data_IF_096800954164
#
_entry.id   IF_096800954164
#
_cell.length_a   1.000
_cell.length_b   1.000
_cell.length_c   1.000
_cell.angle_alpha   90.00
_cell.angle_beta   90.00
_cell.angle_gamma   90.00
#
_symmetry.space_group_name_H-M   'P 1'
#
loop_
_entity.id
_entity.type
_entity.pdbx_description
1 polymer ?
#
# COMPACT_ATOMS: atom_id res chain seq x y z
N UNK A 1 -25.47 -6.56 -18.44
CA UNK A 1 -24.72 -6.53 -19.24
C UNK A 1 -24.26 -5.11 -20.37
N UNK A 2 -22.93 -4.94 -20.59
CA UNK A 2 -23.15 -3.90 -21.32
C UNK A 2 -23.95 -2.88 -22.09
N UNK A 3 -24.98 -3.52 -22.39
CA UNK A 3 -25.84 -3.07 -22.92
C UNK A 3 -26.83 -1.48 -21.94
N UNK A 4 -26.73 -2.38 -20.68
CA UNK A 4 -27.73 -2.43 -19.35
C UNK A 4 -26.44 -1.24 -18.63
N UNK A 5 -25.50 -0.90 -18.44
CA UNK A 5 -24.91 0.08 -17.88
C UNK A 5 -25.26 1.21 -18.25
N UNK A 6 -26.19 2.07 -18.90
CA UNK A 6 -26.88 3.23 -18.68
C UNK A 6 -28.21 3.25 -17.59
N UNK A 7 -28.67 2.36 -17.56
CA UNK A 7 -29.81 1.43 -16.44
C UNK A 7 -29.25 1.90 -15.11
N UNK A 8 -28.22 2.09 -14.49
CA UNK A 8 -27.70 2.17 -13.81
C UNK A 8 -28.00 3.69 -13.47
N UNK A 9 -27.76 4.33 -13.66
CA UNK A 9 -28.67 5.82 -13.75
C UNK A 9 -29.98 6.30 -13.57
N UNK A 10 -30.60 5.30 -13.58
CA UNK A 10 -32.17 5.37 -13.30
C UNK A 10 -32.44 4.78 -12.11
N UNK A 11 -31.71 4.07 -11.99
CA UNK A 11 -31.88 3.13 -10.65
C UNK A 11 -32.59 4.18 -8.94
N UNK A 12 -32.24 5.17 -9.36
CA UNK A 12 -32.82 6.47 -7.93
C UNK A 12 -31.95 7.79 -8.83
N UNK A 13 -32.92 8.89 -8.87
CA UNK A 13 -32.56 10.13 -8.83
C UNK A 13 -31.46 10.72 -8.18
N UNK A 14 -31.59 10.30 -6.74
CA UNK A 14 -30.39 11.09 -6.09
C UNK A 14 -29.14 10.31 -5.89
N UNK A 15 -28.55 9.56 -6.74
CA UNK A 15 -27.35 8.88 -7.26
C UNK A 15 -27.03 8.97 -8.22
N UNK A 16 -25.59 9.40 -7.80
CA UNK A 16 -24.53 9.59 -9.18
C UNK A 16 -23.83 7.80 -9.06
N UNK A 17 -24.05 7.50 -10.72
CA UNK A 17 -23.16 5.79 -11.01
C UNK A 17 -22.55 5.73 -11.40
N UNK A 18 -21.07 5.07 -11.69
CA UNK A 18 -20.25 4.22 -12.38
C UNK A 18 -19.93 3.06 -12.94
N UNK A 19 -20.21 2.53 -13.24
CA UNK A 19 -19.84 1.02 -14.00
C UNK A 19 -19.27 0.69 -14.66
N UNK A 20 -18.79 -0.69 -14.59
CA UNK A 20 -17.85 -1.41 -16.41
C UNK A 20 -18.13 -2.70 -16.11
N UNK A 21 -18.10 -3.34 -17.20
CA UNK A 21 -18.83 -4.86 -18.05
C UNK A 21 -17.50 -5.63 -18.36
N UNK A 22 -17.65 -6.89 -17.69
CA UNK A 22 -16.44 -7.73 -18.31
C UNK A 22 -17.14 -8.70 -19.21
N UNK A 23 -18.24 -8.52 -19.42
CA UNK A 23 -19.10 -9.38 -20.78
C UNK A 23 -18.34 -8.53 -22.01
N UNK A 24 -18.23 -10.11 -22.93
CA UNK A 24 -17.59 -9.94 -24.14
C UNK A 24 -19.26 -10.17 -25.25
N UNK A 25 -19.49 -9.39 -25.64
CA UNK A 25 -20.99 -9.62 -26.49
C UNK A 25 -20.70 -9.84 -28.14
N UNK A 26 -19.43 -9.85 -28.37
CA UNK A 26 -19.11 -10.72 -29.59
C UNK A 26 -18.34 -11.65 -29.28
N UNK A 27 -18.03 -12.47 -28.30
CA UNK A 27 -17.79 -13.98 -28.26
C UNK A 27 -19.11 -15.35 -28.74
N UNK A 28 -20.24 -14.50 -29.19
CA UNK A 28 -21.55 -15.77 -29.33
C UNK A 28 -22.32 -16.28 -28.24
N UNK A 29 -22.75 -17.10 -28.11
CA UNK A 29 -23.70 -17.57 -27.17
C UNK A 29 -22.89 -18.32 -25.47
N UNK A 30 -23.07 -16.92 -24.44
CA UNK A 30 -22.50 -16.72 -23.73
C UNK A 30 -23.29 -18.22 -22.76
N UNK A 31 -21.87 -18.57 -22.34
CA UNK A 31 -22.61 -20.23 -21.35
C UNK A 31 -21.84 -20.24 -20.18
N UNK A 32 -22.81 -19.87 -18.88
CA UNK A 32 -22.10 -19.69 -17.57
C UNK A 32 -22.78 -18.60 -16.80
N UNK A 33 -22.42 -18.33 -15.21
CA UNK A 33 -22.45 -16.80 -14.96
C UNK A 33 -22.07 -16.17 -15.93
N UNK A 34 -22.65 -14.33 -15.78
CA UNK A 34 -21.86 -13.49 -16.79
C UNK A 34 -20.51 -13.14 -16.10
N UNK A 35 -19.37 -12.82 -17.19
CA UNK A 35 -18.62 -12.54 -16.89
C UNK A 35 -18.17 -11.08 -16.42
N UNK A 36 -18.25 -11.12 -15.07
CA UNK A 36 -18.17 -9.97 -14.07
C UNK A 36 -18.76 -8.65 -14.60
N UNK A 37 -18.32 -7.89 -13.59
CA UNK A 37 -18.88 -6.05 -13.57
C UNK A 37 -19.18 -5.47 -12.07
N UNK A 38 -18.49 -4.36 -12.08
CA UNK A 38 -19.04 -3.54 -10.61
C UNK A 38 -19.48 -2.40 -11.20
N UNK A 39 -19.83 -1.96 -9.86
CA UNK A 39 -20.88 -0.26 -10.33
C UNK A 39 -20.29 0.27 -8.87
N UNK A 40 -20.33 1.47 -8.76
CA UNK A 40 -20.18 2.16 -7.77
C UNK A 40 -21.83 3.56 -8.06
N UNK A 41 -22.54 3.77 -6.32
CA UNK A 41 -23.16 4.24 -6.55
C UNK A 41 -23.13 5.50 -5.27
N UNK A 42 -22.62 6.67 -5.50
CA UNK A 42 -23.09 7.58 -4.03
C UNK A 42 -24.34 8.20 -4.05
N UNK A 43 -24.57 8.77 -3.04
CA UNK A 43 -25.58 10.03 -2.79
C UNK A 43 -25.04 11.50 -3.43
N UNK A 44 -25.89 11.63 -4.52
CA UNK A 44 -25.53 12.91 -4.17
C UNK A 44 -25.58 14.02 -3.57
N UNK A 45 -26.54 14.26 -2.67
CA UNK A 45 -26.65 15.11 -1.08
C UNK A 45 -25.40 15.02 -0.60
N UNK A 46 -24.96 13.91 -0.10
CA UNK A 46 -23.78 13.36 0.82
C UNK A 46 -22.11 14.00 0.04
N UNK A 47 -22.24 13.09 -0.94
CA UNK A 47 -20.91 13.51 -2.04
C UNK A 47 -21.31 14.43 -3.16
N UNK A 48 -21.39 15.61 -3.19
CA UNK A 48 -21.32 16.52 -4.41
C UNK A 48 -20.30 16.20 -5.38
N UNK A 49 -18.93 16.34 -4.93
CA UNK A 49 -17.86 16.67 -5.68
C UNK A 49 -17.38 14.85 -5.75
N UNK A 50 -17.62 14.30 -6.79
CA UNK A 50 -17.25 12.94 -7.17
C UNK A 50 -16.58 13.16 -8.69
N UNK A 51 -15.28 12.52 -8.83
CA UNK A 51 -14.91 12.40 -10.47
C UNK A 51 -15.10 10.53 -10.64
N UNK A 52 -15.08 10.41 -11.39
CA UNK A 52 -14.97 8.61 -11.93
C UNK A 52 -13.29 8.51 -12.65
N UNK A 53 -12.31 7.45 -12.02
CA UNK A 53 -11.19 7.45 -12.72
C UNK A 53 -11.60 6.10 -13.56
N UNK A 54 -11.39 6.44 -14.36
CA UNK A 54 -11.43 5.52 -15.86
C UNK A 54 -10.14 4.42 -15.74
N UNK A 55 -10.82 2.89 -15.31
CA UNK A 55 -9.82 2.11 -15.59
C UNK A 55 -10.10 1.14 -16.67
N UNK A 56 -9.38 0.96 -17.09
CA UNK A 56 -9.46 -0.27 -18.45
C UNK A 56 -9.99 -1.73 -18.09
N UNK A 57 -9.27 -2.20 -16.22
CA UNK A 57 -9.66 -2.79 -16.27
C UNK A 57 -11.15 -3.41 -16.15
N UNK A 58 -12.03 -4.38 -16.18
CA UNK A 58 -13.56 -4.67 -16.29
C UNK A 58 -14.30 -4.98 -14.63
N UNK A 59 -13.06 -5.61 -13.72
CA UNK A 59 -13.26 -5.75 -12.75
C UNK A 59 -13.48 -4.76 -11.31
N UNK A 60 -12.53 -3.34 -12.19
CA UNK A 60 -12.50 -2.23 -11.23
C UNK A 60 -13.37 -1.65 -10.72
N UNK A 61 -13.93 -0.44 -10.91
CA UNK A 61 -14.63 0.56 -11.22
C UNK A 61 -13.95 1.72 -9.72
N UNK A 62 -13.74 2.75 -10.13
CA UNK A 62 -13.46 3.72 -9.41
C UNK A 62 -13.75 5.14 -9.06
N UNK A 63 -13.76 6.02 -7.79
CA UNK A 63 -14.25 7.29 -8.15
C UNK A 63 -13.36 8.31 -6.79
N UNK A 64 -13.37 8.84 -7.24
CA UNK A 64 -12.48 10.33 -6.19
C UNK A 64 -13.24 10.96 -6.03
N UNK A 65 -13.69 10.99 -4.53
CA UNK A 65 -14.71 11.77 -3.64
C UNK A 65 -13.80 13.10 -3.30
N UNK A 66 -14.12 14.70 -3.65
CA UNK A 66 -13.31 15.08 -2.86
C UNK A 66 -14.52 16.08 -1.88
N UNK A 67 -13.83 16.06 -0.81
CA UNK A 67 -14.48 16.66 0.57
C UNK A 67 -14.10 18.18 0.39
N UNK A 68 -14.58 19.06 1.58
CA UNK A 68 -13.82 20.65 1.53
C UNK A 68 -12.57 20.68 1.74
N UNK A 69 -12.09 19.52 3.23
CA UNK A 69 -10.79 19.32 3.46
C UNK A 69 -10.06 18.38 3.21
N UNK A 70 -10.47 17.24 2.44
CA UNK A 70 -9.50 16.05 2.30
C UNK A 70 -10.21 15.36 0.67
N UNK A 71 -9.67 14.55 0.18
CA UNK A 71 -10.20 13.58 -1.27
C UNK A 71 -9.88 12.04 -0.67
N UNK A 72 -11.00 11.39 -0.65
CA UNK A 72 -11.37 9.92 -0.64
C UNK A 72 -10.98 9.36 -1.89
N UNK A 73 -10.50 7.80 -2.05
CA UNK A 73 -10.83 7.29 -3.34
C UNK A 73 -11.35 5.94 -2.56
N UNK A 74 -12.12 5.46 -3.54
CA UNK A 74 -13.53 4.47 -3.10
C UNK A 74 -13.35 3.43 -4.47
N UNK A 75 -12.61 2.54 -4.80
CA UNK A 75 -12.59 1.45 -5.12
C UNK A 75 -13.48 0.22 -5.43
N UNK A 76 -14.61 0.05 -6.14
CA UNK A 76 -15.19 -1.42 -6.10
C UNK A 76 -15.16 -2.58 -7.06
N UNK A 77 -14.62 -3.62 -6.52
CA UNK A 77 -13.98 -4.84 -7.36
C UNK A 77 -15.07 -5.83 -7.21
N UNK A 78 -14.50 -6.77 -8.23
CA UNK A 78 -14.86 -7.81 -8.71
C UNK A 78 -13.65 -9.20 -9.09
N UNK A 79 -13.16 -9.49 -8.15
CA UNK A 79 -11.77 -10.37 -8.32
C UNK A 79 -12.13 -12.25 -8.91
N UNK A 80 -11.09 -12.56 -9.65
CA UNK A 80 -10.99 -13.50 -10.17
C UNK A 80 -11.47 -14.61 -8.82
N UNK A 81 -12.20 -15.91 -9.27
CA UNK A 81 -12.30 -16.97 -8.09
C UNK A 81 -11.13 -17.66 -7.77
N UNK A 82 -11.09 -18.14 -6.64
CA UNK A 82 -9.50 -19.00 -6.09
C UNK A 82 -9.81 -20.32 -6.78
N UNK A 83 -8.23 -20.26 -7.91
CA UNK A 83 -8.15 -21.56 -8.46
C UNK A 83 -6.29 -21.01 -8.73
N UNK A 84 -5.73 -21.85 -8.96
CA UNK A 84 -4.03 -21.93 -9.50
C UNK A 84 -4.42 -20.89 -10.74
N UNK A 85 -5.13 -21.60 -11.83
CA UNK A 85 -4.82 -20.09 -12.93
C UNK A 85 -5.15 -19.27 -13.17
N UNK A 86 -5.86 -19.20 -12.05
CA UNK A 86 -6.91 -17.32 -11.69
C UNK A 86 -5.67 -15.99 -10.85
N UNK A 87 -4.63 -17.16 -10.36
CA UNK A 87 -4.23 -16.58 -9.83
C UNK A 87 -2.67 -15.21 -10.57
N UNK A 88 -2.33 -15.55 -11.73
CA UNK A 88 -1.99 -14.13 -12.62
C UNK A 88 -3.23 -13.34 -12.13
N UNK A 89 -3.95 -13.16 -13.14
CA UNK A 89 -5.20 -12.56 -13.14
C UNK A 89 -5.79 -11.92 -11.47
N UNK A 90 -5.70 -12.52 -10.46
CA UNK A 90 -5.62 -11.99 -9.14
C UNK A 90 -4.84 -10.91 -8.66
N UNK A 91 -3.54 -11.69 -8.92
CA UNK A 91 -2.36 -10.10 -8.55
C UNK A 91 -2.43 -9.22 -9.56
N UNK A 92 -3.16 -9.81 -10.76
CA UNK A 92 -2.90 -8.24 -12.23
C UNK A 92 -3.95 -7.24 -11.27
N UNK A 93 -4.76 -7.67 -11.23
CA UNK A 93 -6.36 -6.98 -10.72
C UNK A 93 -4.90 -6.55 -9.37
N UNK A 94 -4.53 -6.53 -8.40
CA UNK A 94 -3.98 -5.98 -7.32
C UNK A 94 -3.15 -5.12 -7.68
N UNK A 95 -2.25 -5.17 -8.71
CA UNK A 95 -1.59 -4.69 -9.27
C UNK A 95 -1.96 -3.19 -10.18
N UNK A 96 -3.08 -3.27 -10.65
CA UNK A 96 -3.79 -2.16 -10.94
C UNK A 96 -4.74 -1.89 -10.08
N UNK A 97 -4.73 -1.92 -9.05
CA UNK A 97 -5.29 -1.37 -7.43
C UNK A 97 -4.58 -0.18 -7.10
N UNK A 98 -3.49 -0.93 -6.93
CA UNK A 98 -1.76 -0.37 -6.19
C UNK A 98 -1.32 0.87 -7.50
N UNK A 99 -1.48 0.67 -8.77
CA UNK A 99 -1.63 1.79 -9.91
C UNK A 99 -1.97 2.74 -9.75
N UNK A 100 -3.42 3.03 -9.64
CA UNK A 100 -4.78 3.59 -9.49
C UNK A 100 -3.94 4.61 -8.06
N UNK A 101 -4.10 3.91 -6.93
CA UNK A 101 -3.70 4.41 -5.62
C UNK A 101 -2.60 5.19 -5.65
N UNK A 102 -1.58 4.85 -6.36
CA UNK A 102 -0.68 5.89 -5.94
C UNK A 102 -0.44 7.00 -7.55
N UNK A 103 -1.60 6.89 -8.28
CA UNK A 103 -1.75 7.99 -9.64
C UNK A 103 -2.41 9.17 -8.76
N UNK A 104 -3.36 8.36 -7.79
CA UNK A 104 -4.69 9.50 -7.32
C UNK A 104 -4.20 10.58 -6.65
N UNK A 105 -2.87 10.06 -5.49
CA UNK A 105 -1.94 11.28 -4.67
C UNK A 105 -3.00 10.89 -3.51
N UNK A 106 -3.88 10.34 -3.25
CA UNK A 106 -5.22 10.18 -2.47
C UNK A 106 -4.61 9.61 -0.58
N UNK A 107 -4.61 9.82 0.48
CA UNK A 107 -3.95 9.23 1.47
C UNK A 107 -4.96 8.16 1.80
N UNK A 108 -5.83 8.56 1.96
CA UNK A 108 -7.44 7.72 2.40
C UNK A 108 -7.96 6.81 1.25
N UNK A 109 -7.84 5.58 1.36
CA UNK A 109 -8.15 4.53 0.50
C UNK A 109 -9.40 3.76 1.13
N UNK A 110 -10.83 2.98 0.39
CA UNK A 110 -11.08 2.05 0.59
C UNK A 110 -10.94 1.24 -0.49
N UNK A 111 -11.23 -0.17 -0.57
CA UNK A 111 -11.42 -1.09 -2.09
C UNK A 111 -12.42 -1.57 -1.50
N UNK A 112 -13.61 -2.12 -1.72
CA UNK A 112 -14.01 -3.26 -1.42
C UNK A 112 -15.07 -3.61 -2.38
N UNK A 113 -15.40 -5.18 -1.87
CA UNK A 113 -16.58 -5.89 -3.08
C UNK A 113 -15.75 -7.40 -2.61
N UNK A 114 -16.23 -8.15 -3.70
CA UNK A 114 -16.30 -9.53 -3.74
C UNK A 114 -14.29 -10.15 -4.26
N UNK A 115 -13.29 -9.77 -3.38
CA UNK A 115 -12.43 -10.74 -3.73
C UNK A 115 -12.05 -12.20 -3.87
N UNK A 116 -12.96 -12.79 -3.85
CA UNK A 116 -12.93 -14.31 -4.06
C UNK A 116 -11.98 -15.00 -2.82
N UNK A 117 -11.50 -14.10 -1.85
CA UNK A 117 -10.51 -14.94 -1.19
C UNK A 117 -10.80 -15.08 0.32
N UNK A 118 -10.91 -16.52 0.47
CA UNK A 118 -11.51 -16.83 1.65
C UNK A 118 -10.31 -16.93 2.07
N UNK A 119 -10.87 -16.26 3.74
CA UNK A 119 -9.22 -16.88 5.25
C UNK A 119 -8.98 -17.98 5.09
N UNK A 120 -7.64 -18.31 5.13
CA UNK A 120 -7.07 -19.74 5.22
C UNK A 120 -6.73 -20.47 3.54
N UNK A 121 -6.83 -19.62 2.73
CA UNK A 121 -6.92 -20.11 1.34
C UNK A 121 -5.66 -19.46 0.67
N UNK A 122 -5.73 -19.42 -0.51
CA UNK A 122 -4.52 -19.11 -1.65
C UNK A 122 -4.73 -17.67 -1.58
N UNK A 123 -5.62 -17.41 -2.35
CA UNK A 123 -6.56 -15.78 -2.48
C UNK A 123 -6.44 -15.28 -1.75
N UNK A 124 -6.43 -15.49 -0.45
CA UNK A 124 -6.15 -14.25 1.03
C UNK A 124 -5.19 -14.30 1.51
N UNK A 125 -4.23 -15.68 1.39
CA UNK A 125 -2.85 -15.15 1.25
C UNK A 125 -1.75 -14.13 0.71
N UNK A 126 -2.08 -14.29 -0.40
CA UNK A 126 -1.76 -13.28 -1.46
C UNK A 126 -1.79 -12.07 -1.17
N UNK A 127 -3.45 -11.97 -1.10
CA UNK A 127 -3.90 -10.73 -0.57
C UNK A 127 -3.54 -9.89 0.64
N UNK A 128 -3.11 -10.94 1.68
CA UNK A 128 -2.35 -10.36 2.58
C UNK A 128 -1.10 -9.54 2.62
N UNK A 129 -0.54 -11.19 2.21
CA UNK A 129 1.01 -10.56 2.01
C UNK A 129 1.59 -9.22 0.52
N UNK A 130 0.12 -8.90 -0.46
CA UNK A 130 0.27 -7.94 -0.87
C UNK A 130 -0.06 -6.82 -0.38
N UNK A 131 -0.77 -6.59 0.63
CA UNK A 131 -1.62 -5.77 2.05
C UNK A 131 -0.30 -5.31 2.54
N UNK A 132 0.22 -5.98 2.93
CA UNK A 132 1.22 -6.12 3.81
C UNK A 132 2.74 -5.79 3.29
N UNK A 133 2.93 -5.89 1.99
CA UNK A 133 4.05 -4.66 1.07
C UNK A 133 3.52 -3.42 0.65
N UNK A 134 2.02 -3.06 0.58
CA UNK A 134 1.74 -1.73 0.26
C UNK A 134 1.44 -1.25 1.69
N UNK A 135 1.48 -1.63 2.68
CA UNK A 135 0.94 -1.35 3.92
C UNK A 135 -0.36 -0.70 4.17
N UNK A 136 -1.30 -1.66 3.84
CA UNK A 136 -3.04 -1.93 3.34
C UNK A 136 -3.01 -2.87 4.50
N UNK A 137 -4.59 -2.79 5.04
CA UNK A 137 -4.94 -3.32 6.05
C UNK A 137 -6.59 -3.69 5.19
N UNK A 138 -6.30 -4.99 5.82
CA UNK A 138 -7.96 -5.71 5.91
C UNK A 138 -8.57 -5.12 6.47
N UNK A 139 -9.45 -4.73 6.33
CA UNK A 139 -10.50 -3.69 8.12
C UNK A 139 -11.17 -4.91 8.56
N UNK A 140 -11.92 -5.12 7.62
CA UNK A 140 -13.14 -6.34 8.07
C UNK A 140 -11.86 -7.63 8.59
N UNK A 141 -11.19 -8.62 8.78
CA UNK A 141 -10.58 -9.24 9.31
C UNK A 141 -9.97 -9.10 10.12
N UNK A 142 -9.85 -7.94 10.72
CA UNK A 142 -9.12 -6.90 11.99
C UNK A 142 -10.03 -6.92 12.69
N UNK A 143 -11.49 -6.48 12.52
CA UNK A 143 -12.14 -5.91 12.78
C UNK A 143 -13.44 -6.50 13.09
N UNK A 144 -14.00 -7.17 12.45
CA UNK A 144 -14.86 -8.63 12.97
C UNK A 144 -14.35 -9.21 13.65
N UNK A 145 -15.26 -9.80 14.80
CA UNK A 145 -15.22 -11.28 15.39
C UNK A 145 -15.36 -12.33 14.21
N UNK A 146 -14.11 -13.30 13.99
CA UNK A 146 -14.12 -14.46 12.85
C UNK A 146 -14.38 -15.37 13.60
N UNK A 147 -15.51 -15.43 14.58
CA UNK A 147 -16.06 -16.44 15.01
C UNK A 147 -17.81 -16.49 14.36
N UNK A 148 -18.15 -17.31 12.87
CA UNK A 148 -19.00 -17.62 12.00
C UNK A 148 -19.56 -16.63 11.61
N UNK A 149 -18.66 -15.21 11.21
CA UNK A 149 -18.84 -14.16 9.99
C UNK A 149 -18.98 -15.12 8.92
N UNK A 150 -19.68 -14.47 7.83
CA UNK A 150 -19.56 -14.67 6.43
C UNK A 150 -20.32 -13.96 5.58
N UNK A 151 -19.65 -13.92 4.49
CA UNK A 151 -20.41 -13.35 3.31
C UNK A 151 -20.96 -13.88 2.33
N UNK A 152 -21.25 -15.08 2.00
CA UNK A 152 -21.13 -15.99 0.83
C UNK A 152 -22.02 -17.33 1.35
N UNK A 153 -22.94 -17.67 0.82
CA UNK A 153 -23.18 -19.11 0.77
C UNK A 153 -23.89 -19.99 -0.32
N UNK A 154 -22.93 -21.11 -0.46
CA UNK A 154 -23.60 -21.74 -1.53
C UNK A 154 -24.82 -22.56 -1.02
N UNK A 155 -25.75 -22.60 -1.54
CA UNK A 155 -27.06 -23.63 -1.22
C UNK A 155 -26.88 -25.09 -1.45
N UNK A 156 -26.19 -25.07 -3.22
CA UNK A 156 -25.87 -26.28 -3.48
C UNK A 156 -24.63 -27.15 -3.04
N UNK A 157 -23.94 -26.64 -2.48
CA UNK A 157 -23.11 -27.31 -1.14
C UNK A 157 -23.06 -27.34 0.20
N UNK A 158 -24.05 -26.25 0.46
CA UNK A 158 -24.48 -26.29 1.67
C UNK A 158 -23.16 -25.60 2.66
N UNK A 159 -22.38 -24.70 1.99
CA UNK A 159 -21.09 -24.48 2.23
C UNK A 159 -21.09 -22.33 2.39
N UNK A 160 -20.28 -22.27 3.38
CA UNK A 160 -20.12 -20.37 3.85
C UNK A 160 -18.76 -20.15 3.76
N UNK A 161 -18.37 -19.33 3.31
CA UNK A 161 -17.53 -18.20 2.77
C UNK A 161 -17.50 -16.92 2.89
N UNK A 162 -16.22 -16.46 3.48
CA UNK A 162 -16.09 -15.08 3.31
C UNK A 162 -15.16 -14.39 2.62
N UNK A 163 -15.83 -13.62 1.31
CA UNK A 163 -15.36 -13.01 -0.32
C UNK A 163 -15.20 -11.90 -0.26
N UNK A 164 -16.04 -11.14 0.31
CA UNK A 164 -16.07 -9.92 0.55
C UNK A 164 -15.33 -9.26 1.50
N UNK A 165 -14.70 -8.12 0.68
CA UNK A 165 -13.01 -7.78 2.13
C UNK A 165 -13.54 -6.27 1.73
N UNK A 166 -13.02 -5.04 2.80
CA UNK A 166 -12.34 -3.91 3.12
C UNK A 166 -11.09 -3.72 2.94
N UNK A 167 -10.30 -3.40 2.22
CA UNK A 167 -9.10 -3.18 2.26
C UNK A 167 -8.69 -1.71 2.05
N UNK A 168 -8.09 -1.25 2.83
CA UNK A 168 -7.95 0.61 3.26
C UNK A 168 -6.65 0.53 3.50
N UNK A 169 -6.36 2.07 3.18
CA UNK A 169 -4.79 2.59 3.57
C UNK A 169 -4.70 2.51 5.08
N UNK A 170 -3.49 2.88 5.73
CA UNK A 170 -3.16 2.92 7.45
C UNK A 170 -4.25 4.36 7.33
N UNK A 171 -4.33 5.60 6.56
CA UNK A 171 -5.06 6.86 7.20
C UNK A 171 -6.78 6.60 7.15
N UNK A 172 -6.80 6.12 6.05
CA UNK A 172 -8.67 4.98 6.07
C UNK A 172 -9.26 4.75 7.49
N UNK A 173 -7.75 3.81 7.48
CA UNK A 173 -8.51 2.53 8.43
C UNK A 173 -8.72 3.54 10.14
N UNK A 174 -8.14 4.16 10.20
CA UNK A 174 -8.28 5.24 11.05
C UNK A 174 -9.98 6.13 11.39
N UNK A 175 -10.56 5.91 10.38
CA UNK A 175 -11.60 6.41 10.60
C UNK A 175 -12.75 5.69 10.14
N UNK A 176 -12.27 3.98 10.00
CA UNK A 176 -13.55 3.03 10.49
C UNK A 176 -14.02 2.74 12.18
N UNK A 177 -15.33 3.51 12.22
CA UNK A 177 -15.68 3.05 13.39
C UNK A 177 -16.89 1.76 13.94
N UNK A 178 -17.16 0.89 12.60
CA UNK A 178 -17.97 -0.30 12.69
C UNK A 178 -18.01 -0.76 11.46
N UNK A 179 -17.97 -2.15 11.42
CA UNK A 179 -17.72 -2.95 10.47
C UNK A 179 -18.79 -4.11 10.74
N UNK A 180 -19.69 -4.87 9.93
CA UNK A 180 -20.57 -6.09 9.95
C UNK A 180 -21.69 -5.93 8.95
N UNK A 181 -22.31 -7.71 8.85
CA UNK A 181 -22.58 -8.58 7.45
C UNK A 181 -24.05 -8.38 8.06
N UNK A 182 -24.31 -8.12 7.12
CA UNK A 182 -25.67 -7.17 6.91
C UNK A 182 -26.88 -8.98 6.43
N UNK A 183 -27.25 -9.44 7.43
CA UNK A 183 -27.70 -10.65 7.38
C UNK A 183 -29.47 -11.05 6.62
N UNK A 184 -30.18 -9.64 6.94
CA UNK A 184 -31.10 -9.46 6.79
C UNK A 184 -31.71 -9.08 5.28
N UNK A 185 -30.59 -9.82 4.19
CA UNK A 185 -30.50 -9.20 3.11
C UNK A 185 -30.78 -10.87 2.11
N UNK A 186 -31.73 -11.06 1.46
CA UNK A 186 -32.09 -12.49 0.82
C UNK A 186 -32.14 -12.47 -0.74
N UNK A 187 -32.35 -11.79 -1.40
CA UNK A 187 -31.91 -11.33 -2.80
C UNK A 187 -30.59 -12.19 -3.81
N UNK A 188 -29.59 -12.44 -2.78
CA UNK A 188 -28.30 -12.59 -3.49
C UNK A 188 -27.79 -13.83 -2.62
N UNK A 189 -26.82 -14.48 -2.99
CA UNK A 189 -26.22 -15.90 -2.47
C UNK A 189 -25.46 -14.44 -1.58
N UNK A 190 -24.90 -13.73 -1.84
CA UNK A 190 -23.97 -13.00 -1.07
C UNK A 190 -24.93 -11.63 0.07
N UNK A 191 -24.26 -11.37 0.99
CA UNK A 191 -24.64 -10.72 2.10
C UNK A 191 -23.88 -9.54 1.81
N UNK A 192 -24.33 -8.13 2.22
CA UNK A 192 -23.56 -6.92 1.97
C UNK A 192 -23.03 -6.97 3.28
N UNK A 193 -21.35 -6.76 2.98
CA UNK A 193 -20.68 -5.99 4.04
C UNK A 193 -20.72 -4.56 4.68
N UNK A 194 -21.07 -4.46 5.13
CA UNK A 194 -21.19 -2.66 5.78
C UNK A 194 -20.35 -2.03 6.71
N UNK A 195 -19.65 -0.82 6.20
CA UNK A 195 -18.26 -0.37 6.47
C UNK A 195 -19.14 0.84 7.00
N UNK A 196 -19.07 1.39 8.12
CA UNK A 196 -19.60 2.89 8.99
C UNK A 196 -17.73 3.45 9.36
N UNK A 197 -17.78 4.40 8.49
CA UNK A 197 -16.43 5.51 8.42
C UNK A 197 -16.81 6.91 9.23
N UNK A 198 -16.03 7.78 9.73
CA UNK A 198 -16.26 9.05 10.30
C UNK A 198 -15.28 9.47 9.99
N UNK A 199 -15.60 10.19 8.24
CA UNK A 199 -14.46 11.02 7.53
C UNK A 199 -13.80 11.98 7.97
N UNK A 200 -14.39 12.59 8.74
CA UNK A 200 -14.18 14.07 9.44
C UNK A 200 -12.88 13.43 10.46
N UNK A 201 -12.51 12.71 10.30
CA UNK A 201 -11.44 12.02 11.13
C UNK A 201 -9.91 11.80 10.14
N UNK A 202 -9.96 11.65 9.09
CA UNK A 202 -9.42 11.59 7.50
C UNK A 202 -8.33 12.63 7.85
N UNK A 203 -7.34 12.90 8.52
CA UNK A 203 -5.99 13.56 8.86
C UNK A 203 -5.64 13.88 7.74
N UNK A 204 -5.62 15.75 7.48
CA UNK A 204 -5.40 16.61 6.34
C UNK A 204 -3.96 16.18 5.99
N UNK A 205 -3.85 16.11 4.54
CA UNK A 205 -2.61 16.38 4.03
C UNK A 205 -2.67 18.35 4.33
N UNK A 206 -2.08 19.03 5.11
CA UNK A 206 -1.74 19.81 5.38
C UNK A 206 -1.18 20.39 4.72
N UNK A 207 -0.77 20.81 3.60
CA UNK A 207 0.21 20.97 2.44
C UNK A 207 0.35 23.11 3.34
N UNK A 208 1.34 22.50 4.23
CA UNK A 208 2.37 23.78 4.91
C UNK A 208 2.96 23.08 4.14
N UNK A 209 3.48 24.06 2.89
CA UNK A 209 5.31 24.22 2.30
C UNK A 209 5.83 24.77 3.29
N UNK A 210 5.97 24.05 4.28
CA UNK A 210 6.80 23.96 6.06
C UNK A 210 8.32 23.36 4.36
N UNK A 211 9.28 24.26 4.47
CA UNK A 211 10.67 23.38 4.41
C UNK A 211 10.90 22.61 5.01
N UNK A 212 11.31 21.37 3.85
CA UNK A 212 11.42 20.18 4.34
C UNK A 212 11.27 19.51 6.18
N UNK A 213 9.90 19.63 6.42
CA UNK A 213 10.26 18.72 7.65
C UNK A 213 10.90 17.78 7.69
N UNK A 214 12.08 18.37 9.22
CA UNK A 214 12.47 17.41 9.72
C UNK A 214 13.17 16.37 9.28
N UNK A 215 13.72 15.93 8.22
CA UNK A 215 14.56 14.92 8.23
C UNK A 215 16.17 14.59 9.27
N UNK A 216 15.37 14.33 10.52
CA UNK A 216 15.96 13.91 11.39
C UNK A 216 15.79 11.97 11.24
N UNK A 217 17.03 11.75 10.93
CA UNK A 217 16.91 9.77 11.25
C UNK A 217 16.99 9.64 11.99
N UNK A 218 16.46 9.12 12.89
CA UNK A 218 16.60 8.52 14.45
C UNK A 218 17.15 6.92 14.10
N UNK A 219 18.54 7.03 13.34
CA UNK A 219 18.31 5.17 13.17
C UNK A 219 20.11 5.46 13.85
N UNK A 220 20.99 4.55 13.59
CA UNK A 220 21.82 4.00 14.23
C UNK A 220 23.11 4.95 14.28
N UNK A 221 23.87 5.61 15.30
CA UNK A 221 24.60 6.56 15.65
C UNK A 221 26.17 6.16 16.32
N UNK A 222 26.78 6.40 15.50
CA UNK A 222 27.83 6.22 16.46
C UNK A 222 28.45 6.89 17.40
N UNK A 223 29.24 6.88 18.39
CA UNK A 223 29.45 7.79 19.57
C UNK A 223 30.06 8.75 19.67
N UNK A 224 30.59 8.96 18.57
CA UNK A 224 30.62 10.59 18.23
C UNK A 224 29.96 11.30 17.51
N UNK A 225 28.83 11.09 17.42
CA UNK A 225 27.59 11.66 16.70
C UNK A 225 27.41 11.63 17.73
N UNK A 226 26.94 10.79 19.05
CA UNK A 226 26.18 10.95 19.91
C UNK A 226 26.90 12.26 21.22
N UNK A 227 27.87 11.78 21.06
CA UNK A 227 28.66 13.13 21.66
C UNK A 227 28.73 14.42 21.43
N UNK A 228 28.93 14.43 20.12
CA UNK A 228 28.76 16.02 19.22
C UNK A 228 27.07 16.45 19.23
N UNK A 229 25.86 15.35 19.30
CA UNK A 229 24.66 16.14 19.73
C UNK A 229 24.33 16.27 21.19
N UNK A 230 25.05 15.65 21.91
CA UNK A 230 25.36 15.84 23.27
C UNK A 230 25.50 17.70 23.70
N UNK A 231 27.19 17.76 23.24
CA UNK A 231 27.62 19.26 22.93
C UNK A 231 26.78 20.30 22.69
N UNK A 232 26.09 19.94 21.50
CA UNK A 232 25.87 20.81 21.10
C UNK A 232 23.96 21.25 21.38
N UNK A 233 23.66 20.23 22.38
CA UNK A 233 22.24 20.49 22.87
C UNK A 233 22.62 21.65 24.55
N UNK A 234 23.67 20.75 24.86
CA UNK A 234 23.96 21.60 26.14
C UNK A 234 24.80 23.00 26.06
N UNK A 235 25.82 23.56 25.10
CA UNK A 235 25.80 24.56 24.75
C UNK A 235 23.95 25.25 24.30
N UNK A 236 23.51 25.42 23.73
CA UNK A 236 21.91 25.74 23.05
C UNK A 236 21.28 26.10 24.12
N UNK A 237 20.61 24.76 25.10
CA UNK A 237 19.97 24.63 26.27
C UNK A 237 20.04 25.30 27.37
N UNK A 238 21.40 25.84 27.36
CA UNK A 238 21.61 26.44 28.81
C UNK A 238 22.13 28.03 28.01
N UNK A 239 21.31 28.43 27.10
CA UNK A 239 21.21 29.71 26.74
C UNK A 239 19.78 30.07 26.92
N UNK A 240 18.77 29.17 27.02
CA UNK A 240 17.52 29.06 27.11
C UNK A 240 17.23 29.59 28.68
N UNK A 241 16.43 31.27 28.77
CA UNK A 241 16.28 31.56 29.61
C UNK A 241 14.60 31.18 29.90
N UNK A 242 14.21 31.51 31.25
CA UNK A 242 12.99 30.95 32.18
C UNK A 242 12.63 32.26 31.98
N UNK A 243 11.02 32.26 30.93
CA UNK A 243 9.91 33.64 31.30
C UNK A 243 9.80 33.52 32.80
N UNK A 244 9.58 34.90 32.92
CA UNK A 244 9.49 35.34 34.20
C UNK A 244 8.03 35.27 34.93
N UNK A 245 7.37 35.23 33.99
CA UNK A 245 5.80 34.88 34.07
C UNK A 245 5.70 33.40 34.60
N UNK A 246 6.54 32.61 34.89
CA UNK A 246 7.20 31.32 35.23
C UNK A 246 7.03 31.12 37.28
N UNK A 247 7.42 32.68 37.47
CA UNK A 247 7.69 32.80 39.00
C UNK A 247 6.91 33.88 39.69
N UNK A 248 5.39 33.91 39.03
CA UNK A 248 4.31 34.73 39.38
C UNK A 248 3.16 33.99 38.78
N UNK A 249 3.03 33.05 38.28
CA UNK A 249 1.61 32.23 38.16
C UNK A 249 2.00 30.90 38.85
N UNK A 250 1.04 31.09 40.69
CA UNK A 250 0.98 29.95 41.33
C UNK A 250 -0.37 29.16 41.24
N UNK A 251 -0.97 29.23 40.32
CA UNK A 251 -2.27 28.51 39.98
C UNK A 251 -2.15 26.85 39.26
N UNK A 252 -2.24 25.85 40.01
CA UNK A 252 -2.66 24.25 39.60
C UNK A 252 -2.60 24.57 38.48
N UNK A 253 -3.86 24.96 37.80
CA UNK A 253 -4.49 24.91 36.75
C UNK A 253 -4.66 26.21 35.86
N UNK A 254 -3.92 27.13 35.65
CA UNK A 254 -3.66 28.40 35.12
C UNK A 254 -4.69 28.16 33.65
N UNK A 255 -5.67 28.76 33.59
CA UNK A 255 -6.32 28.70 32.19
C UNK A 255 -6.26 30.11 31.06
N UNK A 256 -5.57 30.92 31.39
CA UNK A 256 -4.67 32.14 30.66
C UNK A 256 -3.89 31.55 29.35
N UNK A 257 -4.51 32.22 28.64
CA UNK A 257 -4.27 31.81 27.11
C UNK A 257 -2.79 32.97 26.60
N UNK A 258 -2.40 33.88 27.21
CA UNK A 258 -1.06 34.50 27.28
C UNK A 258 -0.18 33.22 27.79
N UNK A 259 -0.32 32.38 28.71
CA UNK A 259 0.52 31.74 29.39
C UNK A 259 0.86 30.66 29.04
N UNK A 260 -0.01 29.98 27.96
CA UNK A 260 -0.51 29.22 27.42
C UNK A 260 0.42 29.44 26.11
N UNK A 261 0.25 30.54 25.42
CA UNK A 261 1.13 30.96 24.34
C UNK A 261 2.64 30.92 24.49
N UNK A 262 3.02 31.50 25.90
CA UNK A 262 4.47 31.87 26.62
C UNK A 262 5.12 30.00 26.62
N UNK A 263 4.25 29.00 27.27
CA UNK A 263 4.50 27.59 27.49
C UNK A 263 4.79 26.74 25.44
N UNK A 264 3.91 27.78 25.12
CA UNK A 264 3.93 26.91 23.37
C UNK A 264 5.48 27.47 22.85
N UNK A 265 5.81 28.68 22.90
CA UNK A 265 6.77 29.50 22.42
C UNK A 265 8.33 29.00 23.22
N UNK A 266 8.20 28.25 24.53
CA UNK A 266 9.20 27.65 24.72
C UNK A 266 9.31 26.06 24.43
N UNK A 267 8.31 25.48 24.32
CA UNK A 267 8.28 24.20 23.72
C UNK A 267 8.95 24.23 22.51
N UNK A 268 8.39 24.88 21.79
CA UNK A 268 9.17 25.28 20.43
C UNK A 268 10.07 25.89 20.46
N UNK A 269 10.73 26.70 21.50
CA UNK A 269 12.55 26.94 21.16
C UNK A 269 13.43 25.76 21.56
N UNK A 270 12.31 25.05 22.26
CA UNK A 270 13.27 23.35 23.32
C UNK A 270 13.62 22.70 21.99
N UNK A 271 12.30 21.92 21.10
CA UNK A 271 12.48 21.13 20.39
C UNK A 271 13.26 21.36 18.90
N UNK A 272 12.79 22.95 18.81
CA UNK A 272 14.22 23.69 17.69
C UNK A 272 15.37 23.21 17.66
N UNK A 273 16.18 23.50 19.24
CA UNK A 273 17.74 23.74 19.04
C UNK A 273 17.85 22.06 19.56
N UNK A 274 16.59 21.04 19.77
CA UNK A 274 17.28 19.56 19.74
C UNK A 274 17.44 19.14 18.51
N UNK A 275 16.15 19.33 17.44
CA UNK A 275 16.29 19.32 15.79
C UNK A 275 17.46 19.93 15.08
N UNK A 276 17.37 21.26 15.93
CA UNK A 276 19.18 21.69 14.90
C UNK A 276 19.85 21.02 15.16
N UNK A 277 20.53 20.20 16.42
CA UNK A 277 21.62 19.59 17.31
C UNK A 277 21.91 17.99 16.37
N UNK A 278 20.53 17.46 16.41
CA UNK A 278 20.41 16.10 15.67
C UNK A 278 20.83 16.29 13.88
N UNK A 279 20.25 17.74 13.68
CA UNK A 279 20.89 17.48 12.14
C UNK A 279 22.49 18.17 11.61
N UNK A 280 22.58 18.65 12.80
CA UNK A 280 24.38 19.14 12.51
C UNK A 280 25.07 18.16 13.19
N UNK A 281 24.36 16.99 13.77
CA UNK A 281 25.67 16.00 14.31
C UNK A 281 25.17 14.58 13.62
N UNK A 282 24.13 14.79 12.53
CA UNK A 282 23.94 13.52 11.71
C UNK A 282 25.00 13.80 10.67
N UNK A 283 26.08 12.89 10.36
CA UNK A 283 26.65 12.46 9.50
C UNK A 283 26.25 11.19 7.99
N UNK A 284 25.92 11.46 7.21
CA UNK A 284 25.35 10.38 6.66
C UNK A 284 26.26 8.90 6.71
N UNK A 285 26.34 7.88 7.14
CA UNK A 285 26.75 6.45 7.04
C UNK A 285 26.73 6.85 4.68
N UNK A 286 27.89 6.16 4.58
CA UNK A 286 27.55 5.63 3.43
C UNK A 286 26.98 4.39 3.90
N UNK A 287 25.60 3.98 3.12
CA UNK A 287 24.92 3.41 3.64
C UNK A 287 25.49 2.03 3.30
N UNK A 288 25.32 0.85 3.91
CA UNK A 288 25.38 -0.29 3.46
C UNK A 288 24.82 -0.78 2.23
N UNK A 289 25.83 -1.08 1.33
CA UNK A 289 24.83 -1.02 -0.31
C UNK A 289 23.97 -2.04 0.24
N UNK A 290 22.13 -2.34 -0.46
CA UNK A 290 21.31 -2.89 -0.43
C UNK A 290 22.22 -4.68 -0.90
N UNK A 291 21.89 -4.97 -0.46
CA UNK A 291 22.40 -6.74 -0.72
C UNK A 291 21.38 -7.07 -2.54
N UNK A 292 22.29 -6.81 -2.99
CA UNK A 292 21.85 -6.77 -4.66
C UNK A 292 21.15 -8.34 -4.89
N UNK A 293 20.20 -8.04 -5.50
CA UNK A 293 19.43 -9.28 -5.87
C UNK A 293 20.20 -10.09 -7.51
N UNK A 294 20.75 -11.25 -6.98
CA UNK A 294 21.38 -12.19 -7.49
C UNK A 294 20.35 -12.25 -8.92
N UNK A 295 22.07 -12.34 -10.09
CA UNK A 295 21.29 -12.43 -11.12
C UNK A 295 20.36 -10.93 -12.25
N UNK A 296 20.71 -9.75 -11.18
CA UNK A 296 19.83 -8.21 -11.80
C UNK A 296 20.43 -8.36 -12.84
N UNK A 297 21.76 -7.98 -13.08
CA UNK A 297 22.77 -7.29 -14.36
C UNK A 297 22.61 -8.47 -15.55
N UNK A 298 22.68 -9.56 -15.19
CA UNK A 298 21.94 -10.39 -15.95
C UNK A 298 20.88 -10.27 -16.74
N UNK A 299 20.10 -11.07 -15.74
CA UNK A 299 18.59 -11.00 -16.20
C UNK A 299 17.23 -10.23 -16.09
N UNK A 300 17.79 -9.03 -15.04
CA UNK A 300 16.78 -7.97 -15.20
C UNK A 300 16.41 -6.28 -15.48
N UNK A 301 18.43 -5.99 -15.25
CA UNK A 301 18.86 -5.04 -15.84
C UNK A 301 18.01 -4.55 -17.04
N UNK A 302 17.86 -5.20 -18.03
CA UNK A 302 17.82 -4.39 -19.31
C UNK A 302 16.39 -5.10 -19.63
N UNK A 303 15.50 -5.39 -18.70
CA UNK A 303 14.01 -5.61 -18.91
C UNK A 303 13.75 -4.09 -18.12
N UNK A 304 14.37 -3.89 -17.25
CA UNK A 304 14.25 -2.76 -15.97
C UNK A 304 14.39 -1.45 -16.77
N UNK A 305 15.66 -1.54 -18.03
CA UNK A 305 15.66 -0.07 -18.87
C UNK A 305 14.25 0.28 -19.87
N UNK A 306 14.14 -1.31 -20.40
CA UNK A 306 13.04 -1.07 -21.46
C UNK A 306 11.75 -0.75 -20.72
N UNK A 307 11.49 -1.06 -19.69
CA UNK A 307 10.27 -0.39 -18.80
C UNK A 307 10.52 0.90 -18.38
N UNK A 308 11.07 1.26 -18.21
CA UNK A 308 11.79 2.82 -17.71
C UNK A 308 11.37 3.65 -19.10
N UNK A 309 11.91 3.17 -19.75
CA UNK A 309 12.37 4.07 -21.17
C UNK A 309 10.69 3.88 -21.95
N UNK A 310 9.75 2.97 -22.08
CA UNK A 310 8.31 3.10 -22.49
C UNK A 310 7.88 3.64 -21.57
N UNK A 311 7.70 3.80 -20.30
CA UNK A 311 6.82 4.77 -18.82
C UNK A 311 7.23 6.05 -19.14
N UNK A 312 8.81 6.21 -19.39
CA UNK A 312 9.26 7.77 -20.07
C UNK A 312 8.13 8.04 -21.18
N UNK A 313 8.11 7.22 -21.84
CA UNK A 313 8.08 7.76 -23.56
C UNK A 313 6.21 7.62 -23.40
N UNK A 314 5.43 7.31 -22.63
CA UNK A 314 3.85 7.15 -22.39
C UNK A 314 3.64 8.41 -21.95
N UNK A 315 4.55 8.86 -20.80
CA UNK A 315 4.55 10.13 -19.94
C UNK A 315 4.04 11.32 -20.88
N UNK A 316 5.64 11.36 -21.59
CA UNK A 316 5.50 12.34 -22.83
C UNK A 316 4.69 12.79 -23.84
N UNK A 317 3.74 11.50 -23.72
CA UNK A 317 2.55 11.58 -25.02
C UNK A 317 1.53 12.13 -24.18
N UNK A 318 0.98 12.55 -22.74
CA UNK A 318 0.02 13.18 -22.28
C UNK A 318 -0.38 11.52 -21.75
N UNK A 319 -0.04 10.61 -21.17
CA UNK A 319 -0.54 9.60 -20.42
C UNK A 319 -1.78 8.87 -21.16
N UNK A 320 -1.96 8.58 -22.30
CA UNK A 320 -2.77 8.35 -23.72
C UNK A 320 -3.59 7.05 -22.65
N UNK A 321 -4.84 6.89 -22.91
CA UNK A 321 -5.51 5.42 -22.19
C UNK A 321 -5.50 3.95 -23.09
N UNK A 322 -5.55 4.48 -24.63
CA UNK A 322 -6.16 3.69 -25.65
C UNK A 322 -4.70 4.02 -26.70
N UNK A 323 -3.32 3.53 -26.20
CA UNK A 323 -2.39 3.72 -27.83
C UNK A 323 -1.57 2.07 -27.79
N UNK A 324 -0.49 2.36 -28.90
CA UNK A 324 0.10 1.76 -28.53
C UNK A 324 1.44 1.91 -27.97
N UNK A 325 1.50 3.29 -27.27
CA UNK A 325 2.24 3.76 -26.46
C UNK A 325 2.13 3.33 -24.78
N UNK A 326 1.01 3.04 -24.43
CA UNK A 326 0.49 2.02 -23.48
C UNK A 326 0.31 1.23 -23.64
N UNK A 327 0.05 0.26 -24.54
CA UNK A 327 0.33 -1.13 -24.67
C UNK A 327 2.01 -1.22 -24.03
N UNK A 328 2.73 -0.96 -25.30
CA UNK A 328 3.83 -0.96 -24.93
C UNK A 328 4.84 -0.95 -23.77
N UNK A 329 4.43 -0.18 -23.11
CA UNK A 329 4.45 0.37 -21.49
C UNK A 329 3.80 -1.05 -20.29
N UNK A 330 2.56 -1.38 -20.59
CA UNK A 330 1.99 -2.04 -20.34
C UNK A 330 2.64 -3.44 -20.22
N UNK A 331 3.57 -3.91 -21.39
CA UNK A 331 4.02 -4.60 -21.68
C UNK A 331 5.48 -5.16 -21.25
N UNK A 332 6.18 -3.76 -21.58
CA UNK A 332 7.34 -3.55 -20.76
C UNK A 332 7.51 -3.89 -19.82
N UNK A 333 6.73 -3.28 -18.55
CA UNK A 333 6.60 -3.87 -16.94
C UNK A 333 6.28 -4.78 -16.50
N UNK A 334 5.12 -5.90 -17.69
CA UNK A 334 4.94 -6.69 -17.16
C UNK A 334 6.47 -7.63 -17.14
N UNK A 335 7.23 -7.86 -18.99
CA UNK A 335 8.31 -8.51 -18.90
C UNK A 335 9.29 -8.31 -17.50
N UNK A 336 9.58 -6.86 -17.18
CA UNK A 336 10.33 -6.47 -16.03
C UNK A 336 9.91 -7.09 -14.85
N UNK A 337 8.57 -7.32 -14.33
CA UNK A 337 8.36 -7.59 -13.10
C UNK A 337 8.28 -9.68 -13.04
N UNK A 338 8.29 -10.07 -14.23
CA UNK A 338 8.26 -11.65 -14.64
C UNK A 338 9.49 -12.16 -14.72
N UNK A 339 10.81 -11.49 -15.13
CA UNK A 339 12.11 -11.25 -14.91
C UNK A 339 12.53 -11.48 -13.70
N UNK A 340 11.96 -10.54 -12.67
CA UNK A 340 12.47 -10.16 -11.50
C UNK A 340 12.20 -10.94 -10.71
N UNK A 341 10.55 -11.18 -10.84
CA UNK A 341 9.99 -12.58 -10.08
C UNK A 341 10.53 -13.88 -10.46
N UNK A 342 11.12 -14.13 -11.41
CA UNK A 342 11.99 -15.42 -11.53
C UNK A 342 13.44 -15.47 -11.28
N UNK A 343 14.14 -13.62 -10.70
CA UNK A 343 15.61 -14.00 -10.05
C UNK A 343 15.44 -14.25 -8.66
N UNK A 344 14.05 -13.56 -8.52
CA UNK A 344 13.82 -13.98 -6.87
C UNK A 344 13.74 -15.57 -6.53
N UNK A 345 12.69 -16.29 -7.10
CA UNK A 345 12.28 -17.30 -7.00
C UNK A 345 13.92 -18.26 -7.68
N UNK A 346 13.96 -18.09 -8.11
CA UNK A 346 15.86 -19.11 -8.73
C UNK A 346 17.05 -18.08 -7.58
N UNK A 347 17.16 -17.83 -6.91
CA UNK A 347 18.24 -16.55 -6.26
C UNK A 347 19.33 -17.96 -6.30
N UNK A 348 19.34 -18.87 -5.27
CA UNK A 348 20.69 -19.86 -5.30
C UNK A 348 21.03 -20.57 -6.42
N UNK A 349 19.72 -21.12 -7.02
CA UNK A 349 20.04 -21.79 -8.30
C UNK A 349 21.18 -20.74 -9.19
N UNK A 350 20.43 -19.20 -9.59
CA UNK A 350 21.76 -18.28 -10.09
C UNK A 350 23.28 -17.97 -9.34
N UNK A 351 23.51 -18.19 -7.92
CA UNK A 351 24.43 -17.70 -7.15
C UNK A 351 25.49 -19.08 -7.46
N UNK A 352 24.76 -20.34 -7.50
CA UNK A 352 25.10 -21.64 -7.94
C UNK A 352 25.74 -22.07 -9.31
N UNK A 353 25.05 -21.43 -10.10
CA UNK A 353 25.57 -21.32 -11.77
C UNK A 353 26.72 -20.05 -11.78
N UNK A 354 26.56 -19.25 -10.95
CA UNK A 354 27.68 -18.29 -10.72
C UNK A 354 29.11 -18.77 -10.77
N UNK A 355 28.82 -19.05 -9.40
CA UNK A 355 30.56 -20.14 -8.77
C UNK A 355 30.72 -21.07 -9.59
N UNK A 356 29.87 -21.80 -10.37
CA UNK A 356 30.14 -23.02 -11.24
C UNK A 356 31.13 -22.25 -12.34
N UNK A 357 30.61 -21.01 -12.87
CA UNK A 357 30.83 -20.56 -13.97
C UNK A 357 32.48 -20.20 -13.40
N UNK A 358 32.71 -19.45 -12.19
CA UNK A 358 33.97 -18.65 -11.82
C UNK A 358 34.81 -20.20 -11.79
N UNK A 359 34.35 -21.76 -11.18
CA UNK A 359 35.14 -22.75 -11.31
C UNK A 359 35.54 -22.67 -12.40
N UNK A 360 34.57 -23.23 -13.77
CA UNK A 360 34.61 -23.40 -14.73
C UNK A 360 36.29 -22.74 -15.72
N UNK A 361 35.76 -21.48 -15.62
CA UNK A 361 37.16 -20.26 -15.62
C UNK A 361 38.57 -20.08 -14.63
N UNK A 362 38.45 -21.59 -14.18
CA UNK A 362 40.18 -21.28 -13.17
C UNK A 362 39.45 -20.04 -12.58
N UNK A 363 38.85 -19.33 -11.87
CA UNK A 363 38.90 -17.80 -11.16
C UNK A 363 38.65 -17.72 -9.99
N UNK A 364 39.94 -18.50 -9.35
CA UNK A 364 39.51 -18.69 -7.52
C UNK A 364 39.28 -17.99 -6.86
N UNK A 365 39.89 -16.87 -7.21
CA UNK A 365 39.93 -15.86 -6.20
C UNK A 365 38.55 -14.94 -6.42
N UNK A 366 37.84 -15.07 -7.70
CA UNK A 366 35.96 -14.60 -7.33
C UNK A 366 35.32 -15.97 -6.91
N UNK A 367 35.92 -16.99 -7.46
CA UNK A 367 34.83 -18.21 -6.55
C UNK A 367 35.02 -18.14 -5.25
N UNK A 368 35.91 -18.04 -4.06
CA UNK A 368 36.33 -18.30 -2.97
C UNK A 368 34.89 -16.66 -2.55
N UNK A 369 35.44 -15.85 -3.29
CA UNK A 369 34.79 -14.84 -2.84
C UNK A 369 32.95 -14.85 -2.90
N UNK A 370 33.23 -15.29 -3.93
CA UNK A 370 30.98 -15.81 -3.99
C UNK A 370 31.17 -16.76 -3.07
N UNK A 371 31.70 -17.58 -2.43
CA UNK A 371 31.34 -19.01 -1.49
C UNK A 371 31.04 -18.69 -0.39
N UNK A 372 32.37 -17.80 0.13
CA UNK A 372 32.31 -16.98 1.67
C UNK A 372 30.93 -16.31 2.17
N UNK A 373 30.76 -15.24 0.55
CA UNK A 373 29.31 -14.46 0.82
C UNK A 373 28.12 -15.73 1.23
N UNK A 374 28.00 -16.48 0.84
CA UNK A 374 27.34 -17.74 0.81
C UNK A 374 27.03 -18.36 1.97
N UNK A 375 28.31 -18.46 2.82
CA UNK A 375 28.17 -19.12 3.58
C UNK A 375 27.83 -17.89 4.94
N UNK A 376 28.51 -16.59 5.21
CA UNK A 376 27.16 -15.86 5.90
C UNK A 376 25.77 -15.89 6.11
N UNK A 377 25.12 -16.24 4.99
CA UNK A 377 23.86 -16.53 5.20
C UNK A 377 23.27 -17.58 6.45
N UNK A 378 23.96 -18.85 6.23
CA UNK A 378 23.75 -19.85 6.71
C UNK A 378 24.45 -19.92 8.76
N UNK A 379 25.22 -19.40 8.50
CA UNK A 379 25.49 -18.86 10.38
C UNK A 379 24.56 -18.46 11.32
N UNK A 380 23.45 -18.11 10.89
CA UNK A 380 22.72 -17.59 11.44
C UNK A 380 21.15 -18.37 12.49
N UNK A 381 21.37 -19.71 11.84
CA UNK A 381 20.57 -20.76 11.75
C UNK A 381 21.37 -21.75 12.73
N UNK A 382 22.35 -22.20 14.09
CA UNK A 382 22.44 -23.17 14.57
C UNK A 382 23.13 -22.73 16.18
N UNK A 383 22.25 -22.56 17.17
CA UNK A 383 22.73 -23.01 18.44
C UNK A 383 22.13 -24.22 18.84
N UNK A 384 23.34 -25.11 18.50
CA UNK A 384 23.26 -26.64 19.14
C UNK A 384 23.60 -26.34 20.50
N UNK A 385 23.20 -26.19 21.82
CA UNK A 385 23.42 -26.41 23.20
C UNK A 385 24.29 -27.42 22.84
N UNK A 386 26.06 -28.22 23.18
CA UNK A 386 26.14 -29.12 23.74
C UNK A 386 25.65 -29.94 25.33
N UNK A 387 24.75 -30.46 25.27
CA UNK A 387 24.71 -31.82 26.39
C UNK A 387 25.83 -32.17 27.15
N UNK A 388 26.40 -31.83 27.95
CA UNK A 388 26.83 -32.57 28.78
C UNK A 388 27.21 -34.39 29.02
N UNK A 389 28.08 -34.69 28.69
CA UNK A 389 28.36 -36.23 29.12
C UNK A 389 29.16 -36.88 28.32
#
# INVERSE_FOLDING_TARGET
MPHDLPFLDTIHADFGSTCTSAVDTTAGLLRGRPYGGVALLWRKSAFQNVSVITCANPRISAIRVEMTDCSVLVLSVYMPVDCSENLPEFTDCLGTISAIIEVSDVESVFVLGDFNAHPGERFCDELLSFSHEQKWICADLNLLNSQGAFTFISEAHDSKRWLDHCVVTQAAALCITDIFVKYDVYWSDHYPLVIKCNLNKILHKTEIKTSPRNKICWGDRNQSQITRYHNMCNSKLKCVDFPIEYQYCSGKHCNLYSHRQIIDKMYRKVVNILCEAARASYIPNKGKRKKLLAGWNKHVSEAYRNARLKFRTWVSYGKPTHSDTFNEMVQARKEFKSKLKWCQNNQDQIKMDIMAKHHAKSDFKNFWKSTNTTNQGLETGKNFEPVNA
#
